data_IF_130145338386
#
_entry.id   IF_130145338386
#
_cell.length_a   1.000
_cell.length_b   1.000
_cell.length_c   1.000
_cell.angle_alpha   90.00
_cell.angle_beta   90.00
_cell.angle_gamma   90.00
#
_symmetry.space_group_name_H-M   'P 1'
#
loop_
_entity.id
_entity.type
_entity.pdbx_description
1 polymer ?
#
# COMPACT_ATOMS: atom_id res chain seq x y z
N UNK A 1 14.79 25.61 4.99
CA UNK A 1 13.56 25.97 4.75
C UNK A 1 12.67 24.65 4.87
N UNK A 2 11.88 24.92 5.79
CA UNK A 2 11.01 23.40 6.61
C UNK A 2 9.94 23.33 5.34
N UNK A 3 10.05 21.69 4.92
CA UNK A 3 8.42 21.63 4.21
C UNK A 3 7.49 22.04 4.72
N UNK A 4 6.38 22.71 4.16
CA UNK A 4 4.82 23.31 4.75
C UNK A 4 4.14 21.64 5.28
N UNK A 5 3.92 21.58 6.38
CA UNK A 5 2.61 20.62 6.93
C UNK A 5 1.75 20.85 6.40
N UNK A 6 1.26 19.49 5.77
CA UNK A 6 -0.07 19.15 4.88
C UNK A 6 -0.40 18.99 5.93
N UNK A 7 -2.09 19.60 6.32
CA UNK A 7 -3.19 19.43 6.90
C UNK A 7 -4.43 18.72 6.13
N UNK A 8 -5.42 17.51 7.07
CA UNK A 8 -6.16 17.09 6.25
C UNK A 8 -7.54 17.99 6.62
N UNK A 9 -8.02 18.77 5.53
CA UNK A 9 -8.68 19.17 5.52
C UNK A 9 -10.03 18.70 5.68
N UNK A 10 -11.05 17.54 5.69
CA UNK A 10 -11.64 16.93 5.19
C UNK A 10 -11.56 15.78 4.78
N UNK A 11 -12.49 15.00 5.47
CA UNK A 11 -12.73 13.20 4.93
C UNK A 11 -14.41 13.26 4.63
N UNK A 12 -14.89 12.87 3.46
CA UNK A 12 -15.73 12.66 2.61
C UNK A 12 -16.09 11.91 2.90
N UNK A 13 -17.08 11.07 3.57
CA UNK A 13 -17.82 9.25 3.15
C UNK A 13 -17.94 9.19 1.76
N UNK A 14 -18.00 8.78 1.12
CA UNK A 14 -18.73 8.63 -0.17
C UNK A 14 -19.48 7.08 -0.16
N UNK A 15 -20.43 7.17 -1.15
CA UNK A 15 -21.55 5.89 -1.17
C UNK A 15 -20.53 4.56 -2.08
N UNK A 16 -20.65 3.09 -1.77
CA UNK A 16 -19.66 2.09 -2.06
C UNK A 16 -20.20 1.95 -3.85
N UNK A 17 -19.14 2.39 -4.73
CA UNK A 17 -19.50 1.80 -6.16
C UNK A 17 -18.69 0.63 -6.23
N UNK A 18 -19.26 -0.03 -7.54
CA UNK A 18 -18.56 -1.25 -7.61
C UNK A 18 -17.22 -1.26 -7.77
N UNK A 19 -16.19 -2.20 -7.34
CA UNK A 19 -15.09 -2.27 -7.28
C UNK A 19 -14.50 -2.02 -8.72
N UNK A 20 -13.64 -0.92 -8.75
CA UNK A 20 -12.59 -0.25 -9.91
C UNK A 20 -11.40 -0.27 -9.29
N UNK A 21 -10.51 -1.00 -10.54
CA UNK A 21 -9.14 -0.76 -10.34
C UNK A 21 -9.28 0.34 -10.34
N UNK A 22 -9.01 1.24 -9.10
CA UNK A 22 -9.08 2.68 -9.00
C UNK A 22 -7.31 2.89 -9.24
N UNK A 23 -6.82 3.58 -9.95
CA UNK A 23 -5.88 4.29 -10.03
C UNK A 23 -6.03 5.70 -9.40
N UNK A 24 -5.34 6.06 -8.76
CA UNK A 24 -5.46 7.25 -7.89
C UNK A 24 -4.99 8.55 -8.68
N UNK A 25 -5.38 8.74 -9.68
CA UNK A 25 -5.36 9.82 -10.76
C UNK A 25 -5.74 10.57 -10.27
N UNK A 26 -5.22 11.65 -9.14
CA UNK A 26 -5.67 12.71 -8.63
C UNK A 26 -5.22 14.00 -9.41
N UNK A 27 -6.29 15.28 -10.09
CA UNK A 27 -5.74 16.28 -10.73
C UNK A 27 -4.46 16.96 -10.25
N UNK A 28 -4.13 16.56 -8.73
CA UNK A 28 -2.49 17.06 -8.15
C UNK A 28 -1.32 15.83 -8.18
N UNK A 29 -1.64 14.78 -8.91
CA UNK A 29 -0.50 13.82 -8.95
C UNK A 29 -0.55 13.35 -7.90
N UNK A 30 -1.04 12.41 -6.85
CA UNK A 30 -0.92 12.15 -5.74
C UNK A 30 -0.49 10.94 -5.61
N UNK A 31 1.28 10.94 -5.81
CA UNK A 31 2.02 10.22 -5.98
C UNK A 31 2.74 10.90 -4.93
N UNK A 32 3.08 9.32 -3.52
CA UNK A 32 4.22 9.93 -2.52
C UNK A 32 5.11 10.13 -3.41
N UNK A 33 6.10 11.69 -3.45
CA UNK A 33 7.28 11.67 -4.29
C UNK A 33 8.08 12.75 -3.55
N UNK A 34 9.51 12.17 -4.00
CA UNK A 34 10.66 13.13 -3.30
C UNK A 34 10.72 14.74 -3.64
N UNK A 35 11.66 15.19 -3.90
CA UNK A 35 11.54 16.61 -4.25
C UNK A 35 12.38 16.30 -6.00
N UNK A 36 12.48 15.59 -6.19
CA UNK A 36 12.72 15.43 -7.86
C UNK A 36 11.55 14.94 -8.70
N UNK A 37 10.14 14.78 -7.46
CA UNK A 37 9.27 13.74 -8.54
C UNK A 37 9.58 12.52 -8.53
N UNK A 38 10.56 11.85 -7.89
CA UNK A 38 10.68 10.62 -8.21
C UNK A 38 9.35 9.97 -6.72
N UNK A 39 8.78 8.50 -7.54
CA UNK A 39 8.08 8.20 -6.02
C UNK A 39 8.66 7.42 -5.47
N UNK A 40 8.08 7.66 -4.07
CA UNK A 40 8.97 7.18 -3.36
C UNK A 40 8.33 6.29 -1.68
N UNK A 41 8.77 5.87 -1.24
CA UNK A 41 7.52 5.48 0.43
C UNK A 41 6.49 5.07 0.16
N UNK A 42 6.11 4.53 -0.82
CA UNK A 42 4.91 3.74 -1.32
C UNK A 42 4.59 2.43 -0.62
N UNK A 43 5.48 2.34 0.08
CA UNK A 43 5.40 0.78 1.67
C UNK A 43 4.26 1.58 2.89
N UNK A 44 5.22 3.21 2.72
CA UNK A 44 4.77 3.74 4.15
C UNK A 44 3.27 4.26 4.12
N UNK A 45 2.93 4.76 2.64
CA UNK A 45 1.57 4.85 2.73
C UNK A 45 0.43 3.40 2.77
N UNK A 46 0.96 2.50 2.23
CA UNK A 46 0.26 1.22 2.95
C UNK A 46 0.05 0.83 4.05
N UNK A 47 1.21 1.50 5.19
CA UNK A 47 1.41 1.54 6.53
C UNK A 47 0.61 2.35 7.18
N UNK A 48 0.16 3.25 6.85
CA UNK A 48 -0.95 4.40 7.17
C UNK A 48 -1.59 3.94 7.11
N UNK A 49 -2.27 3.44 6.05
CA UNK A 49 -3.93 3.13 6.12
C UNK A 49 -3.85 1.76 7.28
N UNK A 50 -3.06 0.89 6.85
CA UNK A 50 -3.11 -0.37 7.80
C UNK A 50 -3.53 0.54 9.22
N UNK A 51 -2.61 1.29 10.14
CA UNK A 51 -2.45 2.10 11.22
C UNK A 51 -3.58 3.26 11.22
N UNK A 52 -4.10 3.53 10.58
CA UNK A 52 -5.59 4.08 10.73
C UNK A 52 -6.79 2.71 11.02
N UNK A 53 -6.57 1.89 9.69
CA UNK A 53 -7.60 1.20 9.75
C UNK A 53 -7.85 0.20 11.09
N UNK A 54 -6.70 -0.31 11.92
CA UNK A 54 -6.18 -1.62 12.93
C UNK A 54 -5.91 -0.95 14.17
N UNK A 55 -5.41 0.25 14.16
CA UNK A 55 -4.47 0.87 15.52
C UNK A 55 -5.41 2.33 15.79
N UNK A 56 -6.07 3.09 15.36
CA UNK A 56 -7.05 3.78 15.68
C UNK A 56 -8.35 3.43 15.27
N UNK A 57 -8.70 2.67 14.23
CA UNK A 57 -10.25 2.17 14.07
C UNK A 57 -10.85 1.19 14.92
N UNK A 58 -9.76 0.30 14.94
CA UNK A 58 -10.10 -0.98 15.71
C UNK A 58 -10.35 -1.63 14.66
N UNK A 59 -10.19 -1.61 13.42
CA UNK A 59 -10.86 -2.89 12.23
C UNK A 59 -9.56 -3.28 11.66
N UNK A 60 -10.17 -5.07 11.47
CA UNK A 60 -9.32 -5.57 11.32
C UNK A 60 -8.74 -5.58 9.82
N UNK A 61 -7.21 -5.34 9.74
CA UNK A 61 -6.72 -5.41 8.19
C UNK A 61 -5.06 -6.33 8.30
N UNK A 62 -5.48 -6.59 6.87
CA UNK A 62 -3.74 -7.39 6.42
C UNK A 62 -2.95 -6.44 5.49
N UNK A 63 -1.73 -7.00 5.31
CA UNK A 63 -1.39 -6.83 4.80
C UNK A 63 -0.29 -7.97 4.20
N UNK A 64 -0.02 -8.41 3.11
CA UNK A 64 0.54 -9.05 2.17
C UNK A 64 2.12 -8.89 2.14
N UNK A 65 3.17 -8.48 2.67
CA UNK A 65 4.38 -8.10 2.40
C UNK A 65 5.15 -8.93 1.64
N UNK A 66 5.62 -8.87 0.58
CA UNK A 66 6.73 -9.67 -0.06
C UNK A 66 8.18 -8.92 -0.57
N UNK A 67 8.26 -8.00 -0.13
CA UNK A 67 9.78 -7.37 0.43
C UNK A 67 10.14 -7.14 1.69
N UNK A 68 9.55 -6.32 2.17
CA UNK A 68 9.47 -6.12 3.93
C UNK A 68 9.56 -7.07 4.36
N UNK A 69 10.42 -7.56 5.76
CA UNK A 69 9.86 -8.73 6.48
C UNK A 69 8.91 -7.80 7.70
N UNK A 70 8.43 -8.70 8.57
CA UNK A 70 7.04 -8.14 9.75
C UNK A 70 7.90 -7.42 10.83
N UNK A 71 9.29 -7.64 10.77
CA UNK A 71 10.32 -6.95 11.75
C UNK A 71 10.47 -5.02 11.06
N UNK A 72 10.74 -5.03 10.11
CA UNK A 72 10.78 -4.01 9.30
C UNK A 72 9.12 -2.92 9.24
N UNK A 73 8.19 -3.70 8.99
CA UNK A 73 6.86 -3.25 8.93
C UNK A 73 6.58 -2.52 10.78
N UNK A 74 6.88 -3.58 11.81
CA UNK A 74 6.71 -3.26 13.26
C UNK A 74 7.39 -2.16 13.11
N UNK A 75 8.74 -1.97 13.04
CA UNK A 75 9.76 -0.74 13.90
C UNK A 75 9.63 0.49 12.94
N UNK A 76 8.85 0.51 11.38
CA UNK A 76 7.73 1.78 10.72
C UNK A 76 6.72 1.97 11.79
N UNK A 77 5.87 1.05 11.84
CA UNK A 77 4.32 1.07 12.55
C UNK A 77 5.01 2.34 13.75
N UNK A 78 5.67 1.90 14.77
CA UNK A 78 6.14 2.07 16.18
C UNK A 78 6.91 3.69 15.81
N UNK A 79 7.29 3.52 14.65
CA UNK A 79 8.57 4.78 14.63
C UNK A 79 7.14 6.18 14.46
N UNK A 80 6.50 5.60 13.57
CA UNK A 80 5.23 6.05 13.12
C UNK A 80 3.96 7.07 14.46
N UNK A 81 4.09 5.66 15.20
CA UNK A 81 3.10 5.77 16.44
C UNK A 81 4.07 6.78 17.32
N UNK A 82 4.72 6.01 17.55
CA UNK A 82 5.90 6.90 18.70
C UNK A 82 6.63 8.15 18.68
N UNK A 83 6.46 8.67 17.34
CA UNK A 83 7.12 9.66 16.86
C UNK A 83 8.69 10.02 17.48
N UNK A 84 9.04 8.77 16.91
CA UNK A 84 10.45 8.18 17.05
C UNK A 84 11.70 8.18 15.94
N UNK A 85 12.64 8.78 15.35
CA UNK A 85 13.55 8.29 13.92
C UNK A 85 13.49 7.16 13.99
N UNK A 86 13.35 6.74 12.73
CA UNK A 86 13.55 4.50 12.27
C UNK A 86 15.28 4.60 13.01
N UNK A 87 16.24 5.98 12.09
CA UNK A 87 17.42 5.34 12.52
C UNK A 87 17.23 5.48 14.21
N UNK A 88 17.17 5.99 14.86
CA UNK A 88 17.21 5.81 16.23
C UNK A 88 16.92 4.71 17.02
N UNK A 89 15.75 3.89 16.06
CA UNK A 89 15.10 2.78 17.33
C UNK A 89 16.61 2.20 16.41
N UNK A 90 16.86 2.12 15.44
CA UNK A 90 17.97 1.23 14.81
C UNK A 90 18.67 1.31 15.40
N UNK A 91 19.37 1.72 15.46
CA UNK A 91 20.87 1.95 15.87
C UNK A 91 20.95 1.66 17.58
N UNK A 92 19.33 1.98 18.63
CA UNK A 92 19.21 1.52 19.85
C UNK A 92 19.68 3.68 20.32
N UNK A 93 19.82 4.13 19.39
CA UNK A 93 20.19 5.55 20.53
C UNK A 93 19.01 6.45 20.83
N UNK A 94 17.95 5.85 22.39
CA UNK A 94 16.98 6.29 22.27
C UNK A 94 16.92 6.69 23.78
N UNK A 95 16.68 7.86 24.20
CA UNK A 95 16.48 8.49 25.34
C UNK A 95 15.53 7.39 26.79
N UNK A 96 15.76 7.37 27.77
CA UNK A 96 14.55 6.45 28.28
C UNK A 96 13.45 7.14 28.31
N UNK A 97 12.68 8.08 28.42
CA UNK A 97 11.48 8.78 27.50
C UNK A 97 10.97 8.09 26.04
N UNK A 98 11.94 7.72 24.97
CA UNK A 98 11.81 7.42 24.01
C UNK A 98 11.39 5.82 24.42
N UNK A 99 11.98 5.05 25.08
CA UNK A 99 11.81 3.77 25.52
C UNK A 99 10.66 3.81 26.14
N UNK A 100 10.34 4.42 27.19
CA UNK A 100 8.69 4.57 27.74
C UNK A 100 7.69 4.57 26.68
N UNK A 101 7.64 5.39 25.70
CA UNK A 101 7.01 5.95 24.52
C UNK A 101 6.74 4.51 23.69
N UNK A 102 7.73 4.22 23.51
CA UNK A 102 8.17 2.60 22.81
C UNK A 102 7.45 1.55 23.08
N UNK A 103 7.62 1.72 24.56
CA UNK A 103 6.79 0.33 25.06
C UNK A 103 5.20 0.55 25.50
N UNK A 104 4.66 1.48 25.57
CA UNK A 104 3.21 2.05 25.10
C UNK A 104 3.07 1.84 24.28
N UNK A 105 3.42 2.09 22.96
CA UNK A 105 3.00 2.11 21.67
C UNK A 105 3.10 0.59 21.15
N UNK A 106 4.11 -0.26 21.57
CA UNK A 106 4.09 -1.85 21.45
C UNK A 106 2.57 -2.58 21.64
N UNK A 107 1.89 -1.75 23.13
CA UNK A 107 1.38 -3.00 23.72
C UNK A 107 -0.02 -2.83 22.66
N UNK A 108 -0.29 -1.22 22.44
CA UNK A 108 -1.26 -0.96 21.65
C UNK A 108 -1.06 -1.30 19.94
N UNK A 109 -0.16 -1.30 19.41
CA UNK A 109 -0.11 -2.09 18.32
C UNK A 109 -0.44 -3.65 18.57
N UNK A 110 0.53 -4.34 19.33
CA UNK A 110 0.39 -6.31 19.17
C UNK A 110 -1.16 -6.55 19.69
N UNK A 111 -1.93 -5.38 20.23
CA UNK A 111 -3.94 -5.20 20.46
C UNK A 111 -4.45 -5.38 19.93
N UNK A 112 -3.79 -4.40 18.43
CA UNK A 112 -4.55 -4.01 17.21
C UNK A 112 -4.91 -5.72 16.43
N UNK A 113 -5.94 -5.41 16.11
CA UNK A 113 -6.37 -6.55 14.89
C UNK A 113 -5.64 -6.00 13.61
N UNK A 114 -4.19 -5.90 13.28
CA UNK A 114 -3.55 -5.77 12.26
C UNK A 114 -2.86 -7.31 12.14
N UNK A 115 -2.79 -7.58 10.99
CA UNK A 115 -2.69 -9.18 10.53
C UNK A 115 -1.27 -8.79 9.59
N UNK A 116 -0.25 -9.24 9.88
CA UNK A 116 0.98 -9.44 8.95
C UNK A 116 1.55 -10.18 8.25
N UNK A 117 1.71 -10.66 6.72
CA UNK A 117 2.21 -11.52 6.34
C UNK A 117 3.24 -11.72 5.56
N UNK A 118 4.26 -11.63 5.94
CA UNK A 118 5.52 -11.70 5.17
C UNK A 118 6.31 -13.20 4.82
N UNK A 119 5.88 -14.17 4.09
CA UNK A 119 6.03 -15.04 3.83
C UNK A 119 6.35 -14.79 2.64
N UNK A 120 7.94 -15.84 1.91
CA UNK A 120 8.60 -15.38 0.67
C UNK A 120 7.89 -16.12 -0.12
N UNK A 121 7.78 -15.16 -1.55
CA UNK A 121 6.98 -16.01 -2.62
C UNK A 121 5.47 -16.46 -2.92
N UNK A 122 4.89 -15.08 -2.07
CA UNK A 122 3.32 -15.78 -2.32
C UNK A 122 2.79 -15.67 -3.41
N UNK A 123 2.05 -16.28 -3.85
CA UNK A 123 1.24 -16.55 -4.80
C UNK A 123 0.19 -15.92 -4.86
N UNK A 124 -0.64 -15.91 -5.53
CA UNK A 124 -2.26 -15.17 -5.39
C UNK A 124 -2.92 -15.93 -5.38
N UNK A 125 -2.77 -17.16 -5.01
CA UNK A 125 -3.51 -18.19 -4.42
C UNK A 125 -3.80 -18.34 -3.42
N UNK A 126 -2.49 -18.20 -2.59
CA UNK A 126 -2.33 -18.16 -1.36
C UNK A 126 -2.73 -17.16 -0.38
N UNK A 127 -2.12 -15.22 -1.28
CA UNK A 127 -3.12 -14.37 -0.54
C UNK A 127 -4.51 -14.62 -0.82
N UNK A 128 -5.11 -15.21 -1.85
CA UNK A 128 -6.59 -15.50 -1.37
C UNK A 128 -7.15 -15.95 -0.56
N UNK A 129 -6.51 -17.12 -0.23
CA UNK A 129 -6.79 -18.65 0.88
C UNK A 129 -6.92 -17.64 2.02
N UNK A 130 -5.82 -17.45 2.27
CA UNK A 130 -5.08 -16.75 3.49
C UNK A 130 -6.38 -15.40 3.79
N UNK A 131 -6.83 -14.48 2.68
CA UNK A 131 -7.54 -13.77 3.09
C UNK A 131 -8.45 -13.80 3.28
N UNK A 132 -9.40 -15.00 2.55
CA UNK A 132 -10.18 -15.59 2.76
C UNK A 132 -10.92 -16.38 4.22
N UNK A 133 -9.63 -16.95 4.48
CA UNK A 133 -10.04 -17.47 6.02
C UNK A 133 -9.53 -16.74 7.40
N UNK A 134 -8.94 -15.53 7.23
CA UNK A 134 -8.78 -14.14 8.11
C UNK A 134 -10.33 -13.11 7.96
N UNK A 135 -11.33 -13.22 6.89
CA UNK A 135 -12.30 -12.51 6.78
C UNK A 135 -13.64 -13.48 7.69
N UNK A 136 -13.32 -14.95 8.04
CA UNK A 136 -13.93 -15.73 8.45
C UNK A 136 -13.65 -15.53 9.87
N UNK A 137 -12.54 -15.40 10.27
CA UNK A 137 -12.32 -15.08 11.65
C UNK A 137 -12.32 -13.63 12.56
N UNK A 138 -11.79 -12.48 11.99
CA UNK A 138 -11.63 -11.25 12.13
C UNK A 138 -12.52 -10.52 11.26
N UNK A 139 -13.59 -10.33 10.58
CA UNK A 139 -14.32 -9.62 9.85
C UNK A 139 -13.47 -8.46 9.35
N UNK A 140 -12.42 -9.08 8.53
CA UNK A 140 -11.63 -8.06 7.59
C UNK A 140 -11.97 -7.32 6.81
N UNK A 141 -11.41 -5.92 7.14
CA UNK A 141 -12.14 -4.62 6.28
C UNK A 141 -10.61 -3.93 5.37
N UNK A 142 -9.83 -4.31 5.28
CA UNK A 142 -8.77 -3.62 4.31
C UNK A 142 -7.60 -4.81 4.05
N UNK A 143 -7.28 -5.11 2.64
CA UNK A 143 -6.18 -5.44 2.61
C UNK A 143 -5.43 -4.60 1.53
N UNK A 144 -4.00 -4.83 1.98
CA UNK A 144 -2.79 -4.18 1.44
C UNK A 144 -1.90 -5.20 0.88
N UNK A 145 -1.32 -4.94 -0.43
CA UNK A 145 -0.31 -6.03 -0.81
C UNK A 145 0.92 -5.26 -1.75
N UNK A 146 2.00 -5.63 -0.88
CA UNK A 146 3.48 -4.98 -1.50
C UNK A 146 4.51 -5.79 -1.32
N UNK A 147 5.09 -5.71 -2.66
CA UNK A 147 4.44 -5.56 -3.72
C UNK A 147 4.22 -6.32 -5.07
N UNK A 148 3.43 -6.10 -5.57
CA UNK A 148 3.00 -6.70 -6.83
C UNK A 148 3.91 -7.26 -7.97
N UNK A 149 5.04 -6.85 -8.40
CA UNK A 149 6.25 -7.28 -8.86
C UNK A 149 6.58 -8.62 -8.45
N UNK A 150 6.99 -9.02 -7.14
CA UNK A 150 7.63 -10.33 -6.94
C UNK A 150 6.61 -11.88 -7.29
N UNK A 151 5.98 -10.77 -7.37
CA UNK A 151 4.38 -12.29 -7.43
C UNK A 151 4.67 -12.90 -8.82
N UNK A 152 5.25 -14.24 -8.91
CA UNK A 152 5.52 -14.89 -10.01
C UNK A 152 3.73 -15.85 -10.21
N UNK A 153 3.60 -15.57 -11.26
CA UNK A 153 1.99 -16.15 -11.28
C UNK A 153 2.37 -17.56 -11.95
N UNK A 154 3.36 -18.38 -11.37
CA UNK A 154 4.05 -19.59 -12.00
C UNK A 154 4.11 -20.12 -13.27
N UNK A 155 3.44 -19.03 -14.30
CA UNK A 155 3.23 -18.96 -16.02
C UNK A 155 4.51 -18.40 -16.53
N UNK A 156 4.71 -18.73 -17.78
CA UNK A 156 5.78 -17.89 -18.53
C UNK A 156 4.80 -17.36 -19.25
N UNK A 157 4.83 -15.54 -18.87
CA UNK A 157 4.26 -14.58 -19.72
C UNK A 157 5.34 -14.35 -20.95
N UNK A 158 4.76 -13.95 -21.78
CA UNK A 158 5.00 -13.44 -22.83
C UNK A 158 5.52 -11.86 -22.94
N UNK A 159 5.06 -10.82 -22.10
CA UNK A 159 5.28 -9.82 -21.71
C UNK A 159 4.64 -9.23 -19.82
N UNK A 160 5.45 -8.73 -19.30
CA UNK A 160 4.77 -7.81 -18.31
C UNK A 160 4.10 -6.99 -17.90
N UNK A 161 3.86 -6.98 -19.16
CA UNK A 161 2.31 -6.08 -18.98
C UNK A 161 0.71 -7.38 -18.96
N UNK A 162 1.04 -8.07 -19.49
CA UNK A 162 0.02 -9.37 -19.68
C UNK A 162 0.13 -9.93 -17.91
N UNK A 163 1.71 -10.33 -17.33
CA UNK A 163 1.39 -10.58 -16.09
C UNK A 163 0.59 -9.56 -15.49
N UNK A 164 1.14 -8.59 -15.19
CA UNK A 164 0.34 -7.81 -14.41
C UNK A 164 -0.82 -7.26 -14.89
N UNK A 165 -1.38 -7.24 -15.71
CA UNK A 165 -2.94 -7.47 -15.84
C UNK A 165 -3.71 -8.60 -15.11
N UNK A 166 -3.05 -9.39 -15.16
CA UNK A 166 -3.73 -10.76 -14.91
C UNK A 166 -3.51 -10.79 -13.08
N UNK A 167 -2.55 -9.95 -12.62
CA UNK A 167 -2.86 -9.99 -10.91
C UNK A 167 -3.65 -8.57 -10.84
N UNK A 168 -4.03 -7.62 -11.54
CA UNK A 168 -4.77 -6.66 -11.12
C UNK A 168 -6.62 -6.90 -11.37
N UNK A 169 -6.40 -8.09 -12.15
CA UNK A 169 -7.66 -8.80 -12.33
C UNK A 169 -7.70 -9.78 -11.02
N UNK A 170 -6.90 -10.49 -10.76
CA UNK A 170 -7.17 -11.38 -9.89
C UNK A 170 -7.64 -10.27 -8.31
N UNK A 171 -6.36 -9.29 -7.80
CA UNK A 171 -6.68 -8.60 -7.25
C UNK A 171 -8.28 -7.88 -6.99
N UNK A 172 -9.10 -7.60 -8.21
CA UNK A 172 -10.53 -7.45 -8.29
C UNK A 172 -10.91 -7.98 -7.98
N UNK A 173 -10.94 -9.40 -8.36
CA UNK A 173 -11.60 -10.44 -8.54
C UNK A 173 -12.09 -10.50 -6.58
N UNK A 174 -10.70 -10.49 -6.08
CA UNK A 174 -10.77 -10.60 -4.43
C UNK A 174 -11.62 -9.44 -3.77
N UNK A 175 -11.48 -8.39 -3.95
CA UNK A 175 -12.14 -7.35 -3.58
C UNK A 175 -13.48 -7.91 -3.82
N UNK A 176 -13.99 -7.79 -4.73
CA UNK A 176 -15.06 -7.98 -4.62
C UNK A 176 -15.94 -9.34 -4.25
N UNK A 177 -14.94 -10.35 -4.50
CA UNK A 177 -15.82 -11.31 -3.26
C UNK A 177 -15.50 -11.77 -2.09
N UNK A 178 -14.97 -10.75 -1.20
CA UNK A 178 -14.80 -11.16 0.10
C UNK A 178 -15.45 -9.49 0.28
N UNK A 179 -15.60 -8.81 -0.44
CA UNK A 179 -16.66 -7.07 -0.40
C UNK A 179 -15.77 -6.49 0.89
N UNK A 180 -14.18 -6.41 0.20
CA UNK A 180 -13.19 -5.71 1.02
C UNK A 180 -12.60 -5.09 0.60
N UNK A 181 -12.05 -3.62 0.92
CA UNK A 181 -11.01 -2.64 -0.21
C UNK A 181 -9.44 -3.47 0.03
N UNK A 182 -8.82 -3.29 -1.25
CA UNK A 182 -7.70 -3.74 -1.86
C UNK A 182 -6.98 -3.01 -2.12
N UNK A 183 -5.75 -2.27 -1.88
CA UNK A 183 -5.04 -1.58 -1.64
C UNK A 183 -3.79 -2.13 -2.10
N UNK A 184 -3.62 -2.24 -3.62
CA UNK A 184 -2.16 -2.55 -4.42
C UNK A 184 -0.97 -1.60 -4.28
N UNK A 185 -0.07 -1.80 -4.05
CA UNK A 185 1.35 -1.20 -4.44
C UNK A 185 2.06 -1.29 -5.33
N UNK A 186 2.61 -0.90 -6.26
CA UNK A 186 3.51 -1.01 -7.54
C UNK A 186 4.28 -0.35 -7.54
N UNK A 187 5.55 -0.48 -7.83
CA UNK A 187 6.55 0.12 -8.46
C UNK A 187 6.41 0.94 -9.77
N UNK A 188 6.51 1.82 -10.36
CA UNK A 188 7.32 2.52 -11.24
C UNK A 188 8.75 1.79 -11.88
N UNK A 189 8.01 1.38 -13.22
CA UNK A 189 9.52 1.84 -14.12
C UNK A 189 10.43 3.09 -13.99
N UNK A 190 11.78 2.61 -13.93
CA UNK A 190 12.94 3.64 -13.76
C UNK A 190 12.31 5.20 -15.04
N UNK A 191 11.66 4.79 -15.81
CA UNK A 191 11.65 6.24 -17.29
C UNK A 191 11.61 7.15 -16.55
N UNK A 192 10.93 7.86 -16.03
CA UNK A 192 10.50 9.11 -15.07
C UNK A 192 11.89 9.69 -14.98
N UNK A 193 13.08 8.91 -14.40
CA UNK A 193 14.38 9.12 -13.52
C UNK A 193 15.18 9.72 -14.63
N UNK A 194 14.72 9.28 -15.65
CA UNK A 194 15.67 10.01 -17.09
C UNK A 194 14.95 11.16 -17.87
N UNK A 195 13.94 11.28 -17.66
CA UNK A 195 13.44 12.67 -18.05
C UNK A 195 13.39 13.85 -17.33
N UNK A 196 13.95 15.10 -17.81
CA UNK A 196 14.23 16.33 -17.25
C UNK A 196 13.12 16.72 -16.50
N UNK A 197 11.77 16.27 -16.08
CA UNK A 197 10.92 16.87 -15.68
C UNK A 197 10.30 16.17 -14.42
N UNK A 198 11.62 15.03 -14.59
CA UNK A 198 11.18 13.36 -13.85
C UNK A 198 9.57 13.45 -13.05
N UNK A 199 8.32 13.97 -13.71
CA UNK A 199 7.33 13.57 -13.32
C UNK A 199 6.65 12.19 -13.93
N UNK A 200 6.40 11.32 -13.13
CA UNK A 200 5.17 10.39 -13.81
C UNK A 200 4.42 10.39 -14.47
N UNK A 201 4.50 9.98 -15.57
CA UNK A 201 3.26 9.78 -16.68
C UNK A 201 2.40 8.66 -16.46
N UNK A 202 1.24 8.80 -17.08
CA UNK A 202 0.80 7.44 -17.71
C UNK A 202 1.19 6.13 -18.60
N UNK A 203 2.12 7.03 -19.08
CA UNK A 203 3.34 6.19 -19.56
C UNK A 203 3.87 5.02 -19.03
N UNK A 204 4.40 5.78 -18.34
CA UNK A 204 5.05 5.33 -17.24
C UNK A 204 4.49 4.04 -16.14
N UNK A 205 3.26 4.24 -15.63
CA UNK A 205 2.09 3.08 -15.55
C UNK A 205 1.82 2.35 -16.54
N UNK A 206 1.76 2.57 -17.60
CA UNK A 206 1.44 1.32 -18.65
C UNK A 206 2.65 0.48 -19.20
N UNK A 207 3.95 1.10 -19.01
CA UNK A 207 4.84 0.51 -19.04
C UNK A 207 5.54 -0.39 -18.17
N UNK A 208 4.89 0.14 -16.78
CA UNK A 208 5.59 -0.76 -16.02
C UNK A 208 4.49 -2.04 -15.85
N UNK A 209 3.71 -1.87 -16.48
CA UNK A 209 2.33 -3.02 -16.76
C UNK A 209 1.03 -2.84 -15.42
N UNK A 210 1.33 -1.70 -15.02
CA UNK A 210 0.78 -1.41 -13.80
C UNK A 210 -1.02 -0.81 -14.18
N UNK A 211 -0.73 -0.53 -15.37
CA UNK A 211 -2.14 -0.63 -16.42
C UNK A 211 -2.55 -1.01 -17.58
N UNK A 212 -3.57 -2.24 -17.14
CA UNK A 212 -4.08 -2.99 -18.12
C UNK A 212 -4.82 -2.01 -19.48
N UNK A 213 -4.82 -2.57 -20.67
CA UNK A 213 -5.25 -1.78 -21.74
C UNK A 213 -6.89 -1.24 -21.87
N UNK A 214 -7.52 -2.13 -20.28
CA UNK A 214 -9.00 -1.97 -20.12
C UNK A 214 -8.95 -1.29 -18.87
N UNK A 215 -8.13 -0.38 -18.17
CA UNK A 215 -8.19 0.55 -17.02
C UNK A 215 -8.93 1.44 -17.38
N UNK A 216 -9.95 1.72 -17.22
CA UNK A 216 -10.69 3.06 -17.08
C UNK A 216 -10.15 3.90 -16.32
N UNK A 217 -9.03 4.94 -16.39
CA UNK A 217 -8.85 6.07 -15.90
C UNK A 217 -10.04 7.10 -15.69
N UNK A 218 -10.22 6.77 -14.45
CA UNK A 218 -11.21 7.86 -13.93
C UNK A 218 -10.40 9.13 -14.06
N UNK A 219 -10.53 10.46 -14.21
CA UNK A 219 -10.30 11.65 -14.24
C UNK A 219 -11.13 12.08 -13.19
N UNK A 220 -10.81 12.78 -12.43
CA UNK A 220 -11.65 13.40 -11.32
C UNK A 220 -12.28 14.71 -11.77
N UNK A 221 -12.30 15.12 -12.61
CA UNK A 221 -12.77 16.56 -12.83
C UNK A 221 -13.69 15.96 -14.25
N UNK A 222 -13.60 15.13 -15.26
CA UNK A 222 -13.96 14.71 -16.11
C UNK A 222 -14.97 13.32 -16.47
N UNK A 223 -14.93 12.36 -15.70
CA UNK A 223 -15.80 11.62 -15.38
C UNK A 223 -15.01 10.11 -16.56
N UNK A 224 -15.49 9.17 -17.02
CA UNK A 224 -15.01 8.14 -17.68
C UNK A 224 -14.61 8.68 -18.94
N UNK A 225 -13.27 8.66 -19.61
CA UNK A 225 -13.02 7.65 -21.17
C UNK A 225 -12.60 6.29 -20.89
#
# INVERSE_FOLDING_TARGET
MMSPVLQLDAVRRVRSVPVRCIEVDNAAHLYLAGRGMVPTHNSTLGLDFLRSCSIKHRMASVIFSLEMSKSEIVMRLLSAEAKIKLSDMRSGRMSDDDWTRLARRMSEISEAPLYIDDSPNLTMMEIRAKARRLRQKADLKLIVVDYLQLMTSGKKFESRQVEVSEFSRNLKLLAKELDVPVVAISQLNRGPEQRTDKKPMLADLRESGCLTANTRILRADTGPR
#
